data_IF_972961624254
#
_entry.id   IF_972961624254
#
_cell.length_a   1.000
_cell.length_b   1.000
_cell.length_c   1.000
_cell.angle_alpha   90.00
_cell.angle_beta   90.00
_cell.angle_gamma   90.00
#
_symmetry.space_group_name_H-M   'P 1'
#
loop_
_entity.id
_entity.type
_entity.pdbx_description
1 polymer ?
#
# COMPACT_ATOMS: atom_id res chain seq x y z
N UNK A 1 5.34 36.51 -1.29
CA UNK A 1 3.63 35.82 -0.95
C UNK A 1 3.32 35.31 0.84
N UNK A 2 2.71 34.40 0.87
CA UNK A 2 2.33 33.62 2.15
C UNK A 2 2.70 32.29 2.04
N UNK A 3 3.50 32.26 3.50
CA UNK A 3 3.68 30.91 3.77
C UNK A 3 2.44 30.26 4.30
N UNK A 4 1.31 29.23 4.06
CA UNK A 4 0.34 28.39 4.19
C UNK A 4 0.36 27.72 5.20
N UNK A 5 -0.64 27.82 6.52
CA UNK A 5 -0.81 27.02 7.38
C UNK A 5 -1.21 26.12 7.23
N UNK A 6 -0.20 24.58 7.52
CA UNK A 6 -1.13 23.42 6.68
C UNK A 6 -1.38 22.17 8.41
N UNK A 7 -2.15 21.77 8.27
CA UNK A 7 -2.58 20.69 9.06
C UNK A 7 -1.22 19.98 9.54
N UNK A 8 -0.46 19.57 8.35
CA UNK A 8 0.80 18.75 9.20
C UNK A 8 2.27 19.32 8.01
N UNK A 9 3.45 18.16 7.91
CA UNK A 9 4.47 18.69 7.81
C UNK A 9 4.99 19.79 7.78
N UNK A 10 4.55 20.84 9.35
CA UNK A 10 4.93 22.35 8.96
C UNK A 10 6.36 22.35 8.70
N UNK A 11 7.25 21.67 8.70
CA UNK A 11 8.68 22.44 8.35
C UNK A 11 8.72 22.13 6.87
N UNK A 12 7.83 22.05 5.83
CA UNK A 12 7.85 21.96 4.36
C UNK A 12 7.03 22.97 4.20
N UNK A 13 7.90 24.07 3.89
CA UNK A 13 7.39 25.18 3.58
C UNK A 13 5.82 25.56 2.28
N UNK A 14 4.82 25.58 2.11
CA UNK A 14 4.61 25.63 0.92
C UNK A 14 3.63 27.06 0.89
N UNK A 15 4.15 27.77 -0.20
CA UNK A 15 4.31 29.07 -0.49
C UNK A 15 3.42 29.91 -1.53
N UNK A 16 2.64 31.19 -1.19
CA UNK A 16 2.62 31.64 -2.99
C UNK A 16 3.81 32.45 -3.13
N UNK A 17 4.39 32.11 -4.23
CA UNK A 17 5.38 32.58 -5.12
C UNK A 17 4.76 33.90 -5.96
N UNK A 18 5.44 35.12 -5.47
CA UNK A 18 5.63 35.90 -6.63
C UNK A 18 7.07 36.23 -7.45
N UNK A 19 6.44 36.67 -9.22
CA UNK A 19 7.42 36.53 -9.93
C UNK A 19 7.35 38.48 -10.39
N UNK A 20 6.95 39.15 -9.61
CA UNK A 20 6.95 39.97 -10.43
C UNK A 20 8.22 40.59 -11.04
N UNK A 21 8.45 41.11 -11.62
CA UNK A 21 9.74 41.65 -12.36
C UNK A 21 10.61 40.76 -12.33
N UNK A 22 10.78 39.33 -12.08
CA UNK A 22 11.49 38.35 -12.46
C UNK A 22 11.82 37.82 -13.68
N UNK A 23 13.44 37.86 -13.60
CA UNK A 23 13.99 37.35 -15.08
C UNK A 23 13.86 35.41 -14.86
N UNK A 24 13.11 35.29 -16.05
CA UNK A 24 12.96 34.07 -16.58
C UNK A 24 13.64 33.99 -18.12
N UNK A 25 13.80 32.17 -17.85
CA UNK A 25 14.46 31.38 -19.27
C UNK A 25 13.49 30.43 -19.37
N UNK A 26 13.02 30.37 -20.57
CA UNK A 26 12.31 29.14 -21.24
C UNK A 26 13.12 27.97 -21.21
N UNK A 27 12.88 26.74 -20.51
CA UNK A 27 13.63 25.53 -20.73
C UNK A 27 12.51 24.27 -21.38
N UNK A 28 12.87 24.56 -22.50
CA UNK A 28 12.33 23.35 -23.18
C UNK A 28 11.44 24.21 -24.39
N UNK A 29 10.01 23.43 -25.08
CA UNK A 29 9.18 23.84 -25.58
C UNK A 29 8.24 25.32 -25.09
N UNK A 30 7.84 25.84 -25.62
CA UNK A 30 6.73 26.63 -25.36
C UNK A 30 5.28 25.37 -25.38
N UNK A 31 4.54 26.24 -24.16
CA UNK A 31 3.02 25.27 -24.10
C UNK A 31 2.92 23.76 -23.94
N UNK A 32 4.47 23.50 -23.73
CA UNK A 32 4.99 21.95 -23.24
C UNK A 32 5.31 21.57 -21.78
N UNK A 33 4.86 22.72 -21.05
CA UNK A 33 5.35 22.66 -19.30
C UNK A 33 5.13 21.30 -18.67
N UNK A 34 3.69 21.02 -18.97
CA UNK A 34 2.74 19.98 -18.03
C UNK A 34 3.54 18.49 -18.46
N UNK A 35 4.11 18.27 -19.67
CA UNK A 35 4.97 17.34 -19.91
C UNK A 35 6.47 17.05 -19.41
N UNK A 36 7.04 18.19 -19.28
CA UNK A 36 8.33 18.29 -18.40
C UNK A 36 7.83 17.88 -17.04
N UNK A 37 7.16 18.45 -16.18
CA UNK A 37 6.37 18.27 -15.36
C UNK A 37 6.19 16.81 -14.70
N UNK A 38 5.67 15.83 -15.82
CA UNK A 38 5.23 14.81 -15.71
C UNK A 38 6.90 13.81 -15.86
N UNK A 39 7.54 14.38 -16.24
CA UNK A 39 8.86 13.57 -16.16
C UNK A 39 9.31 13.25 -14.67
N UNK A 40 9.18 14.46 -14.12
CA UNK A 40 9.59 14.46 -12.38
C UNK A 40 8.40 13.73 -11.31
N UNK A 41 7.11 14.05 -11.93
CA UNK A 41 6.01 13.98 -10.72
C UNK A 41 5.89 12.08 -11.31
N UNK A 42 6.43 11.31 -12.02
CA UNK A 42 6.43 9.75 -11.91
C UNK A 42 7.39 9.17 -10.93
N UNK A 43 8.36 9.60 -11.01
CA UNK A 43 9.44 9.25 -9.73
C UNK A 43 8.77 9.97 -8.56
N UNK A 44 8.14 10.84 -8.65
CA UNK A 44 7.96 11.58 -7.16
C UNK A 44 6.67 10.22 -6.60
N UNK A 45 5.93 9.92 -7.41
CA UNK A 45 4.92 9.21 -6.85
C UNK A 45 5.47 8.00 -6.30
N UNK A 46 6.64 7.02 -6.64
CA UNK A 46 7.25 6.41 -5.54
C UNK A 46 7.12 6.93 -4.39
N UNK A 47 8.15 8.11 -4.64
CA UNK A 47 8.54 8.68 -3.14
C UNK A 47 7.21 8.93 -2.16
N UNK A 48 6.21 8.91 -2.65
CA UNK A 48 5.25 9.70 -1.68
C UNK A 48 4.52 7.91 -1.72
N UNK A 49 4.94 7.33 -2.07
CA UNK A 49 4.41 6.38 -1.53
C UNK A 49 5.05 5.03 -0.48
N UNK A 50 6.68 5.87 -0.56
CA UNK A 50 7.26 5.54 0.28
C UNK A 50 7.13 6.54 1.41
N UNK A 51 6.65 7.64 1.47
CA UNK A 51 6.42 8.39 2.49
C UNK A 51 5.34 7.47 3.13
N UNK A 52 3.73 7.22 2.46
CA UNK A 52 2.57 6.27 3.17
C UNK A 52 3.16 5.56 4.01
N UNK A 53 4.22 4.47 3.43
CA UNK A 53 4.66 3.34 4.49
C UNK A 53 5.74 3.53 5.84
N UNK A 54 6.16 4.89 5.30
CA UNK A 54 7.60 5.00 6.57
C UNK A 54 6.62 5.67 7.73
N UNK A 55 5.91 6.96 7.08
CA UNK A 55 5.13 6.96 8.53
C UNK A 55 4.39 5.93 9.01
N UNK A 56 3.60 5.20 8.49
CA UNK A 56 3.10 3.90 9.55
C UNK A 56 4.11 3.14 10.13
N UNK A 57 5.27 2.98 9.10
CA UNK A 57 6.41 2.21 10.28
C UNK A 57 7.09 2.92 11.22
N UNK A 58 7.14 4.05 11.17
CA UNK A 58 7.62 5.36 12.50
C UNK A 58 6.65 4.78 13.48
N UNK A 59 5.19 4.98 13.24
CA UNK A 59 3.93 5.29 14.04
C UNK A 59 3.84 4.01 14.50
N UNK A 60 4.03 3.08 13.54
CA UNK A 60 4.10 1.39 14.29
C UNK A 60 5.17 0.85 15.53
N UNK A 61 6.23 1.28 15.02
CA UNK A 61 7.73 1.02 16.32
C UNK A 61 7.22 1.93 17.53
N UNK A 62 6.40 3.25 17.70
CA UNK A 62 5.93 3.65 18.85
C UNK A 62 5.27 2.98 19.56
N UNK A 63 4.05 2.72 18.61
CA UNK A 63 3.28 1.89 19.08
C UNK A 63 3.14 0.45 20.02
N UNK A 64 4.68 -0.11 19.27
CA UNK A 64 4.65 -1.36 19.48
C UNK A 64 5.91 -1.44 21.04
N UNK A 65 6.87 -0.31 21.04
CA UNK A 65 7.63 0.10 22.37
C UNK A 65 6.46 0.48 23.38
N UNK A 66 5.18 1.25 23.06
CA UNK A 66 4.53 1.88 24.30
C UNK A 66 3.13 0.32 24.53
N UNK A 67 3.16 -0.51 23.37
CA UNK A 67 2.39 -1.85 24.14
C UNK A 67 2.63 -2.73 24.75
N UNK A 68 4.40 -2.69 24.46
CA UNK A 68 5.45 -3.34 25.70
C UNK A 68 5.68 -2.63 27.00
N UNK A 69 5.67 -1.58 27.02
CA UNK A 69 6.26 -0.94 28.44
C UNK A 69 4.42 -1.16 29.28
N UNK A 70 3.74 -0.32 28.52
CA UNK A 70 2.33 -0.02 29.44
C UNK A 70 1.67 -0.99 29.90
N UNK A 71 1.40 -1.25 31.08
CA UNK A 71 0.45 -2.37 32.05
C UNK A 71 -0.69 -1.68 31.95
N UNK A 72 -1.85 -2.64 31.71
CA UNK A 72 -3.40 -2.14 31.72
C UNK A 72 -3.63 -3.70 31.84
N UNK A 73 -4.81 -3.97 32.67
CA UNK A 73 -5.77 -5.16 32.52
C UNK A 73 -4.55 -6.44 32.67
N UNK A 74 -5.45 -7.42 32.94
CA UNK A 74 -4.45 -9.03 32.54
C UNK A 74 -5.19 -9.62 31.61
N UNK A 75 -4.59 -10.59 31.09
CA UNK A 75 -4.82 -11.65 30.23
C UNK A 75 -5.63 -12.29 30.32
N UNK A 76 -6.83 -12.59 29.67
CA UNK A 76 -8.08 -13.60 29.84
C UNK A 76 -7.31 -14.68 30.29
N UNK A 77 -6.37 -15.25 29.99
CA UNK A 77 -6.01 -16.66 29.67
C UNK A 77 -5.49 -16.67 31.63
N UNK A 78 -5.16 -16.11 31.69
CA UNK A 78 -4.31 -15.23 33.07
C UNK A 78 -3.28 -14.90 33.06
N UNK A 79 -2.43 -14.33 34.30
CA UNK A 79 -2.19 -13.32 34.56
C UNK A 79 -0.48 -13.81 33.95
N UNK A 80 -0.10 -12.84 32.65
CA UNK A 80 1.57 -13.20 32.54
C UNK A 80 2.74 -13.13 33.28
N UNK A 81 2.32 -11.82 33.83
CA UNK A 81 3.25 -10.97 34.92
C UNK A 81 2.74 -11.66 36.15
N UNK A 82 2.70 -12.06 36.99
CA UNK A 82 1.75 -12.14 38.18
C UNK A 82 2.41 -11.60 39.34
N UNK A 83 3.32 -10.97 39.49
CA UNK A 83 4.25 -9.67 40.08
C UNK A 83 3.91 -8.63 40.16
N UNK A 84 3.28 -8.34 38.80
CA UNK A 84 3.31 -6.63 38.53
C UNK A 84 1.43 -6.43 38.53
N UNK A 85 1.25 -5.44 39.22
CA UNK A 85 0.21 -4.70 39.26
C UNK A 85 -0.93 -4.90 37.80
N UNK A 86 -0.84 -5.21 36.65
CA UNK A 86 -1.01 -5.47 36.08
C UNK A 86 -0.22 -6.15 34.74
N UNK A 87 -0.45 -6.70 33.56
CA UNK A 87 0.02 -6.91 32.24
C UNK A 87 0.40 -6.11 31.30
N UNK A 88 1.27 -6.19 30.60
CA UNK A 88 1.61 -5.21 29.46
C UNK A 88 0.65 -5.69 28.69
N UNK A 89 0.05 -4.54 27.68
CA UNK A 89 -0.74 -4.26 26.76
C UNK A 89 -0.73 -4.92 25.50
N UNK A 90 0.74 -5.50 25.39
CA UNK A 90 1.19 -6.83 24.07
C UNK A 90 0.67 -8.00 24.54
N UNK A 91 -0.01 -8.09 25.39
CA UNK A 91 -0.85 -9.32 26.07
C UNK A 91 -1.97 -9.67 25.15
N UNK A 92 -2.75 -8.86 25.04
CA UNK A 92 -3.99 -8.49 24.92
C UNK A 92 -4.04 -8.62 22.98
N UNK A 93 -5.13 -9.95 22.66
CA UNK A 93 -5.35 -10.02 21.38
C UNK A 93 -5.82 -9.13 20.91
N UNK A 94 -6.61 -8.06 20.78
CA UNK A 94 -7.18 -7.02 19.93
C UNK A 94 -5.58 -5.95 20.34
N UNK A 95 -4.81 -5.76 20.83
CA UNK A 95 -3.39 -5.00 20.46
C UNK A 95 -2.23 -6.15 19.70
N UNK A 96 -2.40 -6.97 19.65
CA UNK A 96 -1.84 -7.71 19.23
C UNK A 96 -2.27 -8.02 17.55
N UNK A 97 -3.75 -8.18 17.52
CA UNK A 97 -4.47 -8.13 15.83
C UNK A 97 -3.29 -6.40 15.36
N UNK A 98 -3.88 -5.20 16.36
CA UNK A 98 -3.40 -4.02 16.09
C UNK A 98 -2.29 -4.06 15.18
N UNK A 99 -1.18 -4.24 16.20
CA UNK A 99 0.46 -4.75 15.66
C UNK A 99 0.54 -5.33 14.55
N UNK A 100 -0.03 -6.87 14.86
CA UNK A 100 0.05 -7.67 13.13
C UNK A 100 0.04 -7.06 11.73
N UNK A 101 -1.31 -5.99 11.99
CA UNK A 101 -1.73 -5.32 10.50
C UNK A 101 -0.83 -4.97 10.09
N UNK A 102 -0.55 -3.54 11.10
CA UNK A 102 0.69 -2.83 11.09
C UNK A 102 2.14 -3.08 10.51
N UNK A 103 2.95 -4.13 11.05
CA UNK A 103 3.50 -4.86 10.55
C UNK A 103 3.35 -5.60 9.25
N UNK A 104 2.43 -5.97 9.44
CA UNK A 104 2.79 -6.97 7.88
C UNK A 104 1.99 -5.96 6.79
N UNK A 105 1.82 -5.01 7.14
CA UNK A 105 1.62 -3.44 6.08
C UNK A 105 2.95 -3.51 5.58
N UNK A 106 3.52 -2.92 6.60
CA UNK A 106 5.02 -1.74 6.04
C UNK A 106 5.96 -3.04 6.03
N UNK A 107 6.19 -3.82 6.41
CA UNK A 107 7.41 -4.95 5.52
C UNK A 107 7.18 -5.71 4.05
N UNK A 108 5.70 -5.93 3.95
CA UNK A 108 4.96 -5.45 2.66
C UNK A 108 5.16 -4.72 1.72
N UNK A 109 4.80 -3.71 2.54
CA UNK A 109 4.68 -1.79 1.28
C UNK A 109 6.18 -1.88 1.39
N UNK A 110 7.14 -1.81 2.17
CA UNK A 110 8.53 -2.12 1.40
C UNK A 110 8.99 -2.87 0.90
N UNK A 111 9.02 -3.98 0.39
CA UNK A 111 9.06 -4.97 -0.24
C UNK A 111 8.93 -4.25 -1.66
N UNK A 112 7.48 -3.86 -1.90
CA UNK A 112 6.48 -3.40 -2.97
C UNK A 112 6.67 -2.73 -3.39
N UNK A 113 7.60 -1.02 -2.88
CA UNK A 113 8.21 0.09 -3.25
C UNK A 113 9.35 -0.19 -3.43
N UNK A 114 10.20 -0.99 -2.85
CA UNK A 114 11.73 -1.70 -3.46
C UNK A 114 11.45 -2.46 -5.02
N UNK A 115 10.87 -2.99 -5.00
CA UNK A 115 10.28 -3.59 -6.26
C UNK A 115 10.11 -2.83 -7.41
N UNK A 116 9.11 -1.89 -6.98
CA UNK A 116 8.81 -0.46 -8.19
C UNK A 116 10.14 0.41 -8.28
N UNK A 117 11.30 0.56 -7.32
CA UNK A 117 12.21 1.02 -7.49
C UNK A 117 13.38 0.61 -8.61
N UNK A 118 13.49 -1.02 -8.15
CA UNK A 118 14.57 -1.94 -8.69
C UNK A 118 14.41 -1.73 -10.11
N UNK A 119 12.85 -1.70 -10.92
CA UNK A 119 12.14 -1.47 -11.90
C UNK A 119 12.42 -0.12 -12.76
N UNK A 120 12.50 1.00 -12.47
CA UNK A 120 12.93 2.03 -12.59
C UNK A 120 14.29 1.79 -12.77
N UNK A 121 15.53 1.37 -12.18
CA UNK A 121 16.49 1.03 -12.34
C UNK A 121 16.85 0.72 -13.51
N UNK A 122 16.03 -0.59 -13.73
CA UNK A 122 16.02 -1.68 -15.29
C UNK A 122 15.67 -1.09 -16.51
N UNK A 123 14.28 -0.34 -15.89
CA UNK A 123 13.94 0.83 -17.27
C UNK A 123 15.23 2.13 -17.81
N UNK A 124 15.40 2.56 -16.69
CA UNK A 124 16.54 3.67 -16.62
C UNK A 124 18.00 3.37 -17.14
N UNK A 125 18.46 2.05 -16.79
CA UNK A 125 19.75 1.75 -17.19
C UNK A 125 20.18 0.84 -17.67
N UNK A 126 18.97 -0.86 -17.18
CA UNK A 126 19.21 -1.51 -18.81
C UNK A 126 18.43 -1.31 -19.97
N UNK A 127 17.89 -0.02 -19.82
CA UNK A 127 16.67 -0.01 -21.57
C UNK A 127 15.79 -0.78 -21.49
N UNK A 128 15.63 -1.87 -20.27
CA UNK A 128 14.24 -2.72 -20.56
C UNK A 128 12.94 -2.29 -20.06
N UNK A 129 12.39 -2.19 -21.63
CA UNK A 129 11.16 -1.74 -22.26
C UNK A 129 9.63 -2.22 -21.05
N UNK A 130 10.06 -3.79 -20.70
CA UNK A 130 8.79 -4.33 -19.82
C UNK A 130 9.29 -4.05 -18.35
N UNK A 131 10.22 -3.99 -17.75
CA UNK A 131 10.21 -3.18 -16.81
C UNK A 131 9.59 -1.65 -16.54
N UNK A 132 10.02 -0.46 -18.18
CA UNK A 132 9.19 0.53 -17.60
C UNK A 132 7.51 -0.11 -17.95
N UNK A 133 7.38 -0.71 -18.74
CA UNK A 133 5.82 -0.95 -18.86
C UNK A 133 4.95 -1.44 -17.36
N UNK A 134 5.96 -2.44 -16.66
CA UNK A 134 5.38 -2.48 -15.24
C UNK A 134 5.26 -1.74 -14.10
N UNK A 135 6.87 -0.76 -13.87
CA UNK A 135 6.50 -0.08 -13.60
C UNK A 135 5.37 1.23 -13.68
N UNK A 136 5.27 1.65 -14.62
CA UNK A 136 4.44 2.73 -15.47
C UNK A 136 2.89 2.00 -15.18
N UNK A 137 2.51 1.04 -14.81
CA UNK A 137 1.61 0.23 -14.21
C UNK A 137 1.14 0.02 -12.87
N UNK A 138 2.39 0.01 -12.22
CA UNK A 138 2.29 0.19 -10.75
C UNK A 138 2.27 1.05 -9.80
N UNK A 139 2.85 2.29 -10.45
CA UNK A 139 3.15 3.43 -10.22
C UNK A 139 1.91 4.45 -9.00
N UNK A 140 0.47 4.08 -9.94
CA UNK A 140 -0.44 4.36 -8.97
C UNK A 140 -0.96 3.69 -8.14
N UNK A 141 -0.79 2.37 -8.22
CA UNK A 141 -0.85 1.43 -7.08
C UNK A 141 -0.25 1.53 -6.07
N UNK A 142 1.70 1.89 -6.35
CA UNK A 142 2.26 2.51 -5.34
C UNK A 142 2.02 3.65 -4.64
N UNK A 143 1.64 4.49 -5.10
CA UNK A 143 1.10 5.97 -4.22
C UNK A 143 -0.18 5.64 -3.66
N UNK A 144 -1.15 5.35 -4.56
CA UNK A 144 -2.54 5.69 -3.94
C UNK A 144 -2.70 4.52 -2.68
N UNK A 145 -2.72 3.42 -2.99
CA UNK A 145 -2.33 1.99 -1.98
C UNK A 145 -2.01 1.88 -0.99
N UNK A 146 -0.39 2.28 -0.98
CA UNK A 146 0.31 2.52 0.13
C UNK A 146 0.05 4.00 1.31
N UNK A 147 0.06 4.96 0.40
CA UNK A 147 -0.44 6.19 1.09
C UNK A 147 -2.01 6.08 1.90
N UNK A 148 -2.94 5.36 1.39
CA UNK A 148 -4.16 5.22 2.02
C UNK A 148 -3.94 4.39 3.52
N UNK A 149 -3.33 3.29 3.02
CA UNK A 149 -3.00 2.53 4.04
C UNK A 149 -2.21 2.88 5.31
N UNK A 150 -1.03 3.82 4.53
CA UNK A 150 -0.04 4.52 5.69
C UNK A 150 -1.00 5.01 6.64
N UNK A 151 -1.90 5.57 6.02
CA UNK A 151 -2.92 6.97 6.76
C UNK A 151 -3.37 6.13 7.75
N UNK A 152 -3.99 5.20 7.23
CA UNK A 152 -5.10 4.50 8.19
C UNK A 152 -4.17 3.70 9.31
N UNK A 153 -3.27 2.86 9.64
CA UNK A 153 -1.87 2.56 10.02
C UNK A 153 -1.38 3.29 11.16
N UNK A 154 -1.41 4.86 10.67
CA UNK A 154 -0.87 6.37 11.44
C UNK A 154 -2.06 6.39 12.80
N UNK A 155 -3.23 6.45 12.06
CA UNK A 155 -4.78 6.33 13.16
C UNK A 155 -4.56 4.91 13.84
N UNK A 156 -4.23 3.83 13.38
CA UNK A 156 -4.13 2.51 14.30
C UNK A 156 -3.31 2.71 15.39
N UNK A 157 -2.05 3.04 15.18
CA UNK A 157 -0.62 3.32 15.84
C UNK A 157 -1.29 3.99 17.29
N UNK A 158 -1.89 5.36 16.75
CA UNK A 158 -2.94 6.49 17.77
C UNK A 158 -3.35 5.41 18.27
N UNK A 159 -4.32 4.29 18.14
CA UNK A 159 -5.25 3.76 18.58
C UNK A 159 -4.35 3.16 19.84
N UNK A 160 -2.96 2.28 19.25
CA UNK A 160 -2.62 1.23 20.97
C UNK A 160 -2.18 2.29 21.81
N UNK A 161 -1.88 3.45 22.15
CA UNK A 161 -2.14 4.39 22.93
C UNK A 161 -3.09 4.65 23.64
N UNK A 162 -4.29 4.23 23.36
CA UNK A 162 -5.67 4.99 24.19
C UNK A 162 -5.67 6.35 24.14
N UNK A 163 -6.43 6.62 25.48
CA UNK A 163 -6.14 7.87 25.72
C UNK A 163 -4.66 8.98 25.75
N UNK A 164 -3.64 8.38 25.64
CA UNK A 164 -2.36 8.96 25.42
C UNK A 164 -2.47 9.16 24.21
N UNK A 165 -2.75 8.36 22.98
CA UNK A 165 -2.86 8.61 21.90
C UNK A 165 -3.53 9.91 21.28
N UNK A 166 -4.79 10.65 22.07
CA UNK A 166 -4.85 12.19 21.96
C UNK A 166 -4.48 13.01 22.46
N UNK A 167 -3.29 12.73 23.33
CA UNK A 167 -2.57 14.00 23.75
C UNK A 167 -1.15 14.46 23.08
N UNK A 168 -0.93 15.44 22.76
CA UNK A 168 0.00 15.96 21.58
C UNK A 168 1.38 15.65 21.94
N UNK A 169 1.62 15.80 23.53
CA UNK A 169 2.81 15.32 24.70
C UNK A 169 3.55 14.22 23.71
N UNK A 170 2.51 13.60 23.57
CA UNK A 170 2.83 11.44 22.95
C UNK A 170 3.23 11.70 21.85
N UNK A 171 3.58 12.96 21.04
CA UNK A 171 3.33 12.62 19.24
C UNK A 171 3.00 11.90 18.61
N UNK A 172 2.06 11.03 18.82
CA UNK A 172 1.02 10.40 17.80
C UNK A 172 0.03 10.93 16.95
N UNK A 173 -0.37 12.12 17.02
CA UNK A 173 -1.13 12.96 16.50
C UNK A 173 -0.28 13.43 14.98
N UNK A 174 0.95 13.81 15.07
CA UNK A 174 2.23 13.90 14.44
C UNK A 174 1.71 13.52 12.64
N UNK A 175 2.18 11.96 13.50
CA UNK A 175 2.54 11.02 12.28
C UNK A 175 0.90 10.90 11.43
N UNK A 176 -0.69 10.89 12.41
CA UNK A 176 -1.61 11.09 11.72
C UNK A 176 -2.13 12.37 10.75
N UNK A 177 -1.19 13.41 11.41
CA UNK A 177 -1.58 14.66 10.80
C UNK A 177 -0.56 14.69 9.23
N UNK A 178 0.77 14.17 9.68
CA UNK A 178 1.73 14.42 8.37
C UNK A 178 1.44 13.49 7.26
N UNK A 179 0.77 11.80 7.79
CA UNK A 179 0.63 10.87 6.74
C UNK A 179 -0.65 11.52 5.66
N UNK A 180 -1.96 12.63 6.38
CA UNK A 180 -3.41 12.70 5.57
C UNK A 180 -2.65 13.15 4.22
N UNK A 181 -1.80 14.89 3.95
CA UNK A 181 -1.10 14.87 2.75
C UNK A 181 -0.83 13.87 1.96
N UNK A 182 -0.44 12.84 1.93
CA UNK A 182 0.01 11.82 0.85
C UNK A 182 -0.99 10.67 -0.08
N UNK A 183 -1.93 11.48 0.59
CA UNK A 183 -3.61 10.80 -0.17
C UNK A 183 -3.78 11.71 -0.76
N UNK A 184 -3.50 13.56 -0.92
CA UNK A 184 -3.88 14.26 -1.68
C UNK A 184 -3.37 14.76 -2.80
N UNK A 185 -1.93 14.90 -2.48
CA UNK A 185 -1.15 15.47 -3.22
C UNK A 185 -0.64 14.29 -4.26
N UNK A 186 0.52 15.44 -5.04
CA UNK A 186 0.79 14.08 -6.14
C UNK A 186 -0.07 13.68 -7.09
N UNK A 187 -1.72 14.18 -7.27
CA UNK A 187 -2.60 13.37 -7.54
C UNK A 187 -3.24 12.76 -7.17
N UNK A 188 -4.42 13.05 -6.47
CA UNK A 188 -5.30 12.55 -5.47
C UNK A 188 -5.77 10.91 -5.39
N UNK A 189 -5.89 9.85 -4.61
CA UNK A 189 -5.96 8.81 -4.62
C UNK A 189 -6.86 8.13 -5.35
N UNK A 190 -8.03 8.93 -5.28
CA UNK A 190 -9.55 8.76 -6.43
C UNK A 190 -8.34 9.03 -8.45
N UNK A 191 -7.81 10.07 -7.89
CA UNK A 191 -6.98 10.25 -9.67
C UNK A 191 -6.18 9.36 -10.17
N UNK A 192 -5.43 8.51 -8.91
CA UNK A 192 -4.56 7.64 -9.55
C UNK A 192 -5.08 6.25 -9.85
N UNK A 193 -6.51 5.98 -9.36
CA UNK A 193 -7.04 4.78 -9.29
C UNK A 193 -7.98 5.28 -10.57
N UNK A 194 -8.02 6.53 -10.80
CA UNK A 194 -9.31 6.60 -12.67
C UNK A 194 -7.56 6.60 -13.19
N UNK A 195 -6.46 6.93 -13.21
CA UNK A 195 -5.62 7.00 -14.54
C UNK A 195 -4.88 5.19 -14.48
N UNK A 196 -4.99 4.31 -13.35
CA UNK A 196 -5.23 2.64 -13.26
C UNK A 196 -6.29 2.42 -14.32
N UNK A 197 -7.36 2.57 -13.78
CA UNK A 197 -8.51 1.95 -14.84
C UNK A 197 -8.33 2.43 -16.49
N UNK A 198 -8.50 4.13 -16.42
CA UNK A 198 -8.74 4.75 -17.49
C UNK A 198 -7.89 4.77 -18.77
N UNK A 199 -6.49 4.59 -18.03
CA UNK A 199 -5.81 4.60 -18.92
C UNK A 199 -4.62 3.31 -19.11
N UNK A 200 -3.86 3.07 -17.77
CA UNK A 200 -2.66 2.20 -17.77
C UNK A 200 -2.95 0.35 -17.64
N UNK A 201 -4.45 0.24 -17.66
CA UNK A 201 -5.06 -0.81 -17.96
C UNK A 201 -4.72 -1.34 -19.10
N UNK A 202 -5.48 -0.71 -19.92
CA UNK A 202 -5.51 -1.14 -21.27
C UNK A 202 -4.39 -0.28 -22.04
N UNK A 203 -3.16 0.19 -21.06
CA UNK A 203 -2.31 0.67 -21.94
C UNK A 203 -1.27 -0.31 -22.94
N UNK A 204 -1.16 0.22 -24.45
CA UNK A 204 -0.92 -0.96 -25.83
C UNK A 204 -1.40 -2.41 -25.54
N UNK A 205 -2.93 -2.11 -25.68
CA UNK A 205 -3.59 -3.21 -25.97
C UNK A 205 -3.70 -4.20 -24.34
N UNK A 206 -3.50 -3.49 -23.14
CA UNK A 206 -2.87 -4.36 -21.91
C UNK A 206 -1.72 -5.43 -21.40
N UNK A 207 -0.65 -5.14 -22.53
CA UNK A 207 0.33 -5.45 -22.11
C UNK A 207 1.12 -5.82 -21.28
N UNK A 208 0.45 -4.67 -20.30
CA UNK A 208 1.65 -4.42 -18.81
C UNK A 208 0.68 -5.04 -17.98
N UNK A 209 -0.64 -5.25 -18.30
CA UNK A 209 -1.11 -5.96 -17.21
C UNK A 209 -1.04 -6.98 -17.27
N UNK A 210 -1.28 -7.68 -18.32
CA UNK A 210 -0.65 -9.27 -18.55
C UNK A 210 0.79 -9.47 -18.42
N UNK A 211 1.68 -8.75 -18.37
CA UNK A 211 2.77 -9.02 -17.98
C UNK A 211 3.10 -9.26 -16.44
N UNK A 212 1.86 -8.38 -15.77
CA UNK A 212 1.51 -8.71 -14.17
C UNK A 212 1.92 -9.61 -13.97
N UNK A 213 0.23 -10.34 -14.80
CA UNK A 213 -0.56 -11.74 -14.20
C UNK A 213 0.60 -13.02 -14.42
N UNK A 214 1.35 -12.70 -15.55
CA UNK A 214 2.52 -13.58 -16.07
C UNK A 214 3.61 -13.87 -14.83
N UNK A 215 4.07 -12.48 -14.33
CA UNK A 215 5.07 -12.73 -13.05
C UNK A 215 4.55 -13.46 -11.72
N UNK A 216 3.11 -12.90 -11.63
CA UNK A 216 2.78 -13.90 -10.65
C UNK A 216 3.00 -15.21 -10.87
N UNK A 217 2.27 -15.72 -12.08
CA UNK A 217 1.80 -16.88 -12.76
C UNK A 217 3.06 -17.90 -12.78
N UNK A 218 4.11 -17.10 -13.44
CA UNK A 218 5.48 -17.81 -13.33
C UNK A 218 6.14 -17.97 -11.74
N UNK A 219 5.87 -17.03 -10.70
CA UNK A 219 6.44 -17.41 -9.47
C UNK A 219 5.55 -18.34 -9.07
N UNK A 220 4.24 -18.57 -9.14
CA UNK A 220 3.47 -19.43 -8.51
C UNK A 220 3.91 -21.28 -9.36
N UNK A 221 4.37 -21.23 -10.46
CA UNK A 221 4.78 -22.35 -11.23
C UNK A 221 6.11 -22.95 -10.54
N UNK A 222 7.04 -21.85 -10.74
CA UNK A 222 8.49 -21.79 -9.64
C UNK A 222 8.60 -22.76 -8.40
N UNK A 223 7.36 -22.16 -7.82
CA UNK A 223 6.99 -22.90 -6.44
C UNK A 223 6.54 -24.08 -6.62
N UNK A 224 6.25 -24.68 -7.60
CA UNK A 224 5.81 -26.00 -7.46
C UNK A 224 6.53 -27.51 -6.90
N UNK A 225 7.54 -26.89 -6.87
CA UNK A 225 8.52 -27.73 -5.81
C UNK A 225 9.33 -27.32 -4.20
N UNK A 226 8.53 -26.46 -3.88
CA UNK A 226 8.72 -25.82 -2.82
C UNK A 226 7.68 -26.95 -1.72
N UNK A 227 7.91 -27.07 -0.43
CA UNK A 227 7.35 -27.38 0.54
C UNK A 227 5.48 -27.57 0.71
N UNK A 228 4.76 -28.84 0.66
CA UNK A 228 3.21 -28.67 0.94
C UNK A 228 2.83 -27.65 2.08
N UNK A 229 3.43 -27.22 2.77
CA UNK A 229 3.44 -26.20 3.79
C UNK A 229 3.51 -24.51 3.40
N UNK A 230 4.02 -23.79 2.48
CA UNK A 230 4.10 -23.01 1.79
C UNK A 230 3.36 -23.01 0.58
N UNK A 231 3.32 -23.97 0.11
CA UNK A 231 2.35 -24.03 -1.01
C UNK A 231 0.58 -23.60 -0.61
N UNK A 232 0.85 -24.41 0.61
CA UNK A 232 -0.65 -23.92 0.72
C UNK A 232 -1.08 -23.05 1.97
N UNK A 233 -0.15 -22.16 1.94
CA UNK A 233 0.16 -20.64 2.99
C UNK A 233 0.03 -19.43 2.22
N UNK A 234 1.09 -19.79 1.07
CA UNK A 234 1.19 -18.63 0.26
C UNK A 234 0.89 -18.79 -1.09
N UNK A 235 1.01 -19.41 -1.70
CA UNK A 235 0.79 -19.85 -3.16
C UNK A 235 -0.45 -20.08 -3.83
N UNK A 236 -1.02 -20.81 -2.86
CA UNK A 236 -2.60 -21.05 -3.25
C UNK A 236 -3.45 -19.47 -2.62
N UNK A 237 -3.67 -19.24 -1.78
CA UNK A 237 -4.06 -17.91 -1.48
C UNK A 237 -3.65 -16.70 -2.46
N UNK A 238 -2.08 -16.51 -2.87
CA UNK A 238 -2.24 -15.58 -3.65
C UNK A 238 -2.39 -15.89 -5.25
N UNK A 239 -2.98 -17.14 -5.82
CA UNK A 239 -3.15 -17.43 -6.41
C UNK A 239 -4.64 -17.31 -7.22
N UNK A 240 -5.51 -17.37 -5.77
CA UNK A 240 -6.70 -16.70 -5.70
C UNK A 240 -6.96 -15.79 -5.78
N UNK A 241 -6.42 -14.90 -4.79
CA UNK A 241 -6.41 -12.75 -5.33
C UNK A 241 -6.00 -12.81 -6.79
N UNK A 242 -4.90 -13.36 -6.92
CA UNK A 242 -4.36 -12.77 -8.57
C UNK A 242 -5.71 -13.07 -9.90
N UNK A 243 -6.34 -14.17 -9.49
CA UNK A 243 -7.55 -14.67 -10.23
C UNK A 243 -8.67 -13.83 -10.10
N UNK A 244 -9.24 -13.17 -8.66
CA UNK A 244 -9.49 -11.97 -8.34
C UNK A 244 -9.44 -10.40 -9.34
N UNK A 245 -8.28 -10.38 -9.50
CA UNK A 245 -7.49 -9.17 -9.95
C UNK A 245 -7.93 -9.30 -11.44
N UNK A 246 -7.87 -10.42 -11.65
CA UNK A 246 -7.83 -10.89 -13.45
C UNK A 246 -9.87 -10.77 -13.61
N UNK A 247 -10.67 -11.15 -12.80
CA UNK A 247 -11.54 -11.00 -13.27
C UNK A 247 -12.11 -9.66 -13.19
N UNK A 248 -11.51 -8.55 -11.83
CA UNK A 248 -12.42 -7.37 -12.19
C UNK A 248 -11.69 -6.61 -13.18
N UNK A 249 -10.20 -6.86 -13.69
CA UNK A 249 -10.28 -6.38 -15.20
C UNK A 249 -10.62 -6.73 -16.43
N UNK A 250 -11.27 -7.93 -16.59
CA UNK A 250 -12.17 -8.62 -17.48
C UNK A 250 -12.96 -7.78 -17.31
N UNK A 251 -13.95 -7.83 -16.20
CA UNK A 251 -15.17 -6.86 -15.89
C UNK A 251 -15.45 -5.74 -16.36
N UNK A 252 -14.23 -4.45 -16.54
CA UNK A 252 -13.87 -3.24 -16.55
C UNK A 252 -13.53 -3.37 -18.61
N UNK A 253 -13.31 -3.99 -18.93
CA UNK A 253 -12.77 -4.83 -20.69
C UNK A 253 -13.86 -4.56 -20.90
N UNK A 254 -15.59 -5.45 -20.48
CA UNK A 254 -16.29 -5.58 -20.78
C UNK A 254 -17.31 -4.83 -20.85
N UNK A 255 -17.17 -3.96 -19.70
CA UNK A 255 -18.24 -3.34 -19.09
C UNK A 255 -18.30 -1.76 -19.79
N UNK A 256 -16.56 -1.36 -19.42
CA UNK A 256 -15.91 0.37 -19.23
C UNK A 256 -16.37 0.68 -20.67
N UNK A 257 -16.09 0.30 -22.04
CA UNK A 257 -16.96 0.85 -23.04
C UNK A 257 -18.34 1.50 -23.06
N UNK A 258 -19.28 0.33 -22.77
CA UNK A 258 -20.49 0.53 -22.90
C UNK A 258 -20.87 1.15 -21.63
N UNK A 259 -20.57 1.54 -20.58
CA UNK A 259 -20.77 2.08 -19.35
C UNK A 259 -19.71 3.00 -18.32
N UNK A 260 -18.83 3.93 -19.01
CA UNK A 260 -17.67 4.69 -18.48
C UNK A 260 -17.39 4.48 -17.03
N UNK A 261 -19.14 5.39 -16.49
CA UNK A 261 -18.79 5.11 -14.80
C UNK A 261 -19.00 4.59 -14.24
N UNK A 262 -19.34 2.90 -14.84
CA UNK A 262 -19.39 1.49 -14.49
C UNK A 262 -17.27 1.40 -13.69
N UNK A 263 -16.58 1.88 -15.03
CA UNK A 263 -14.83 1.91 -14.39
C UNK A 263 -15.01 2.47 -13.29
N UNK A 264 -15.32 3.63 -13.87
CA UNK A 264 -14.78 4.84 -12.60
C UNK A 264 -15.43 4.40 -11.00
N UNK A 265 -16.50 4.29 -11.28
CA UNK A 265 -16.94 4.26 -10.05
C UNK A 265 -16.12 2.65 -9.16
N UNK A 266 -16.01 1.64 -9.57
CA UNK A 266 -15.08 0.60 -9.40
C UNK A 266 -13.73 0.81 -9.57
N UNK A 267 -13.11 2.20 -10.16
CA UNK A 267 -11.76 2.31 -9.83
C UNK A 267 -10.52 2.06 -8.82
N UNK A 268 -11.75 2.97 -7.92
CA UNK A 268 -10.65 2.90 -6.33
C UNK A 268 -10.81 1.37 -5.70
N UNK A 269 -11.56 0.61 -5.51
CA UNK A 269 -11.78 -0.47 -4.95
C UNK A 269 -10.78 -1.43 -5.75
N UNK A 270 -10.52 -1.11 -7.53
CA UNK A 270 -9.39 -2.12 -8.58
C UNK A 270 -8.24 -1.78 -7.73
N UNK A 271 -7.76 -0.15 -7.74
CA UNK A 271 -6.43 0.16 -6.76
C UNK A 271 -6.45 -0.78 -5.77
N UNK A 272 -7.19 -0.87 -4.54
CA UNK A 272 -6.67 -1.60 -3.15
C UNK A 272 -6.61 -2.99 -4.22
N UNK A 273 -7.55 -3.61 -4.68
CA UNK A 273 -7.33 -4.91 -4.68
C UNK A 273 -6.20 -5.30 -5.28
N UNK A 274 -5.65 -4.06 -6.49
CA UNK A 274 -4.38 -4.40 -6.90
C UNK A 274 -3.31 -4.65 -5.79
N UNK A 275 -3.30 -3.56 -5.05
CA UNK A 275 -2.14 -3.17 -3.46
C UNK A 275 -2.39 -4.39 -3.16
N UNK A 276 -3.27 -4.86 -2.86
CA UNK A 276 -3.44 -6.44 -1.65
C UNK A 276 -3.02 -7.76 -2.63
N UNK A 277 -3.02 -7.76 -3.43
CA UNK A 277 -2.50 -8.65 -5.04
C UNK A 277 -0.80 -8.66 -4.50
N UNK A 278 -0.53 -7.35 -4.94
CA UNK A 278 1.56 -6.83 -4.36
C UNK A 278 1.70 -7.37 -3.83
N UNK A 279 0.95 -6.93 -2.80
CA UNK A 279 1.73 -7.18 -1.15
C UNK A 279 1.71 -8.68 -0.92
N UNK A 280 0.27 -9.22 -1.37
CA UNK A 280 0.34 -11.11 -0.89
C UNK A 280 1.61 -11.59 -1.75
N UNK A 281 2.24 -10.82 -3.78
CA UNK A 281 3.06 -11.14 -3.94
C UNK A 281 4.39 -11.16 -2.77
N UNK A 282 4.69 -10.15 -2.50
CA UNK A 282 5.84 -9.45 -2.00
C UNK A 282 5.70 -10.31 -0.51
N UNK A 283 4.90 -10.66 0.09
CA UNK A 283 5.15 -11.56 1.03
C UNK A 283 5.26 -13.39 0.40
N UNK A 284 4.55 -13.58 -0.36
CA UNK A 284 4.89 -14.69 -0.82
C UNK A 284 6.82 -14.70 -0.75
N UNK A 285 7.41 -14.32 -1.93
CA UNK A 285 8.57 -13.82 -2.06
C UNK A 285 9.20 -14.05 -1.01
N UNK A 286 9.15 -13.31 0.32
CA UNK A 286 9.91 -12.94 1.12
C UNK A 286 9.87 -14.44 1.96
N UNK A 287 8.79 -15.25 2.29
CA UNK A 287 8.54 -16.25 3.09
C UNK A 287 8.91 -17.27 2.33
N UNK A 288 9.13 -17.67 0.77
CA UNK A 288 9.83 -18.31 0.15
C UNK A 288 11.17 -18.77 0.44
N UNK A 289 11.73 -17.28 0.28
CA UNK A 289 13.34 -17.52 0.79
C UNK A 289 13.39 -17.67 2.62
N UNK A 290 12.86 -17.15 3.51
CA UNK A 290 12.34 -17.91 4.50
C UNK A 290 12.47 -18.96 4.93
N UNK A 291 11.63 -19.63 4.31
CA UNK A 291 11.30 -21.16 4.34
C UNK A 291 12.66 -21.87 3.77
N UNK A 292 13.36 -21.67 2.50
CA UNK A 292 14.79 -21.96 2.11
C UNK A 292 15.91 -21.52 2.99
N UNK A 293 15.58 -20.30 3.56
CA UNK A 293 16.95 -20.41 4.84
C UNK A 293 16.83 -21.68 6.13
N UNK A 294 15.68 -21.48 6.18
CA UNK A 294 15.40 -22.40 7.67
C UNK A 294 15.56 -23.79 7.20
N UNK A 295 15.43 -24.08 6.18
CA UNK A 295 16.01 -25.77 5.64
C UNK A 295 17.38 -26.05 5.30
N UNK A 296 17.83 -24.76 4.79
CA UNK A 296 19.28 -25.04 5.19
C UNK A 296 20.45 -24.59 6.05
N UNK A 297 19.30 -24.17 7.55
CA UNK A 297 20.12 -23.71 8.73
C UNK A 297 20.63 -22.50 8.18
N UNK A 298 20.45 -21.13 7.30
CA UNK A 298 21.24 -20.34 6.94
C UNK A 298 20.54 -18.97 7.68
N UNK A 299 20.96 -17.93 7.43
CA UNK A 299 20.52 -16.73 8.82
C UNK A 299 20.17 -16.70 9.57
N UNK A 300 19.42 -16.14 9.90
CA UNK A 300 18.66 -15.76 11.66
C UNK A 300 17.62 -16.46 11.81
N UNK A 301 17.37 -17.73 12.50
CA UNK A 301 16.32 -18.78 12.64
C UNK A 301 14.94 -17.80 13.10
N UNK A 302 15.28 -17.24 13.98
CA UNK A 302 14.04 -16.28 14.74
C UNK A 302 13.62 -15.10 13.63
N UNK A 303 14.29 -14.72 12.88
CA UNK A 303 14.15 -13.47 11.58
C UNK A 303 13.19 -14.53 10.71
N UNK A 304 13.62 -15.76 10.40
CA UNK A 304 13.40 -16.28 9.35
C UNK A 304 11.73 -16.97 9.96
N UNK A 305 11.85 -17.28 11.20
CA UNK A 305 10.61 -17.62 11.43
C UNK A 305 9.23 -16.63 11.84
N UNK A 306 9.86 -15.61 12.17
CA UNK A 306 9.11 -14.40 12.81
C UNK A 306 8.43 -14.14 11.07
N UNK A 307 9.30 -13.81 10.02
CA UNK A 307 8.71 -13.50 8.79
C UNK A 307 8.05 -14.30 8.13
N UNK A 308 8.01 -15.78 8.33
CA UNK A 308 6.81 -16.81 8.10
C UNK A 308 5.87 -16.22 8.76
N UNK A 309 5.40 -16.14 9.68
CA UNK A 309 4.14 -15.85 11.03
C UNK A 309 3.86 -14.50 10.47
N UNK A 310 4.32 -13.35 10.28
CA UNK A 310 3.73 -12.16 9.74
C UNK A 310 3.26 -12.42 8.44
N UNK A 311 4.38 -13.34 6.97
CA UNK A 311 3.62 -13.09 6.02
C UNK A 311 2.36 -14.29 6.35
N UNK A 312 2.40 -15.35 6.94
CA UNK A 312 1.20 -15.84 6.93
C UNK A 312 -0.22 -15.00 8.12
N UNK A 313 0.15 -14.32 8.52
CA UNK A 313 -1.08 -13.78 8.82
C UNK A 313 -1.26 -12.19 7.83
N UNK A 314 -0.48 -12.21 6.99
CA UNK A 314 -1.27 -10.83 5.50
C UNK A 314 -1.71 -12.07 4.94
N UNK A 315 -1.47 -13.04 4.45
CA UNK A 315 -2.07 -14.13 3.42
C UNK A 315 -3.57 -14.65 4.20
N UNK A 316 -4.15 -14.77 5.30
CA UNK A 316 -5.19 -14.89 6.22
C UNK A 316 -5.80 -13.91 6.80
N UNK A 317 -5.42 -12.67 6.97
CA UNK A 317 -6.21 -11.70 7.38
C UNK A 317 -6.33 -10.25 6.55
N UNK A 318 -5.30 -10.24 6.00
CA UNK A 318 -5.43 -8.68 4.96
C UNK A 318 -6.12 -9.33 3.76
N UNK A 319 -5.21 -10.61 2.95
CA UNK A 319 -5.33 -10.72 1.26
C UNK A 319 -6.68 -10.71 1.07
N UNK A 320 -7.46 -11.95 2.03
CA UNK A 320 -9.36 -12.14 1.55
C UNK A 320 -10.15 -10.79 1.29
N UNK A 321 -9.14 -9.69 1.63
CA UNK A 321 -10.29 -7.96 1.11
C UNK A 321 -10.36 -8.22 -0.59
N UNK A 322 -9.34 -8.97 -1.07
CA UNK A 322 -9.23 -8.33 -2.26
C UNK A 322 -10.96 -9.33 -2.83
N UNK A 323 -11.35 -10.44 -2.12
CA UNK A 323 -13.12 -10.66 -2.37
C UNK A 323 -13.85 -9.43 -2.12
N UNK A 324 -13.67 -8.57 -1.20
CA UNK A 324 -14.64 -7.86 -0.99
C UNK A 324 -14.57 -6.88 -1.80
N UNK A 325 -13.35 -6.13 -2.21
CA UNK A 325 -13.35 -5.13 -3.33
C UNK A 325 -13.63 -5.75 -4.85
N UNK A 326 -13.64 -6.88 -4.90
CA UNK A 326 -14.46 -7.64 -6.17
C UNK A 326 -15.26 -7.58 -6.09
N UNK A 327 -16.36 -7.84 -4.90
CA UNK A 327 -17.99 -7.74 -4.81
C UNK A 327 -18.17 -6.51 -5.13
N UNK A 328 -17.73 -5.41 -4.61
CA UNK A 328 -17.62 -3.70 -4.71
C UNK A 328 -17.58 -3.39 -6.25
N UNK A 329 -16.80 -3.79 -7.30
CA UNK A 329 -16.21 -3.37 -8.62
C UNK A 329 -17.39 -4.52 -9.19
N UNK A 330 -17.82 -5.50 -8.64
CA UNK A 330 -19.17 -5.83 -10.20
C UNK A 330 -20.89 -5.29 -9.19
N UNK A 331 -20.73 -4.52 -8.48
CA UNK A 331 -21.72 -4.18 -7.98
C UNK A 331 -22.43 -3.08 -9.09
N UNK A 332 -21.45 -2.27 -10.36
CA UNK A 332 -21.28 -1.58 -11.04
C UNK A 332 -21.50 0.03 -10.72
N UNK A 333 -21.81 0.87 -11.06
CA UNK A 333 -22.38 1.95 -11.10
C UNK A 333 -23.41 2.48 -10.29
N UNK A 334 -24.34 2.17 -10.74
CA UNK A 334 -25.79 2.46 -10.50
C UNK A 334 -26.10 2.69 -8.76
N UNK A 335 -25.57 1.89 -8.36
CA UNK A 335 -25.74 2.01 -6.38
C UNK A 335 -24.98 3.59 -6.03
N UNK A 336 -23.76 3.81 -7.16
CA UNK A 336 -22.77 4.94 -6.75
C UNK A 336 -23.57 6.40 -7.28
N UNK A 337 -24.31 6.18 -8.39
CA UNK A 337 -24.87 7.12 -9.28
C UNK A 337 -26.51 7.24 -8.83
N UNK A 338 -27.00 6.66 -7.56
CA UNK A 338 -28.19 6.92 -7.62
C UNK A 338 -28.87 7.70 -6.92
N UNK A 339 -28.33 8.71 -6.07
CA UNK A 339 -28.63 9.99 -5.87
C UNK A 339 -28.41 11.01 -6.91
N UNK A 340 -29.43 12.27 -6.64
CA UNK A 340 -29.24 13.38 -7.84
C UNK A 340 -28.21 14.48 -6.65
N UNK A 341 -27.82 15.43 -7.46
CA UNK A 341 -27.16 16.28 -6.36
C UNK A 341 -27.80 17.18 -5.19
N UNK A 342 -28.94 16.99 -5.07
CA UNK A 342 -30.14 17.94 -4.79
C UNK A 342 -30.16 16.34 -3.01
N UNK A 343 -29.85 15.39 -3.19
CA UNK A 343 -30.24 14.24 -2.82
C UNK A 343 -29.25 14.23 -1.61
N UNK A 344 -28.44 14.84 -1.67
CA UNK A 344 -26.76 14.51 -1.00
C UNK A 344 -27.27 15.90 0.24
#
# INVERSE_FOLDING_TARGET
GKIEEKMGIHANATCVMNFDGATGFLLGQAHKGMRAMFTMMNEARLGVGVQGYAQAEAAYQNALAYAKDRLQGRAVTGPENPDQAADPLIVHPDIRRNLMQQKSFVEGARAFAYWGAMLIDQSNRADDASAHGLVSLLTPVIKGFLTDRGFEFCVQAQQVFGGHGYIEEWGMSQFTRDARIAMIYEGANGVQALDLVGRKLGQDGGKHALAFFEVIKTFCAESASESPEFKADFVEPLKTASKQLQEAALYFMQNGLKSPNTALAGSYDFMHLFGHVCLGYAWARMAQQAFRNSAQGTGDAAFNETKIKTGLYYMQRELPATALHLARIKSGADPVMALTADQF
#
